data_IF_945082095737
#
_entry.id   IF_945082095737
#
_cell.length_a   1.000
_cell.length_b   1.000
_cell.length_c   1.000
_cell.angle_alpha   90.00
_cell.angle_beta   90.00
_cell.angle_gamma   90.00
#
_symmetry.space_group_name_H-M   'P 1'
#
loop_
_entity.id
_entity.type
_entity.pdbx_description
1 polymer ?
#
# COMPACT_ATOMS: atom_id res chain seq x y z
N UNK A 1 3.53 28.44 -23.70
CA UNK A 1 3.57 27.42 -22.95
C UNK A 1 2.37 27.11 -22.69
N UNK A 2 2.44 25.66 -23.48
CA UNK A 2 0.96 24.47 -23.49
C UNK A 2 1.36 23.68 -22.46
N UNK A 3 -0.21 24.37 -21.72
CA UNK A 3 -0.21 23.60 -20.15
C UNK A 3 -0.86 22.06 -21.04
N UNK A 4 -0.64 21.33 -20.61
CA UNK A 4 -0.71 19.80 -20.82
C UNK A 4 -1.49 19.25 -19.26
N UNK A 5 -2.73 19.15 -19.41
CA UNK A 5 -3.95 18.69 -18.87
C UNK A 5 -3.39 17.35 -18.03
N UNK A 6 -3.56 16.68 -17.33
CA UNK A 6 -3.58 15.58 -16.57
C UNK A 6 -4.08 14.32 -17.67
N UNK A 7 -5.06 14.99 -18.35
CA UNK A 7 -5.84 14.16 -19.01
C UNK A 7 -5.25 14.13 -20.49
N UNK A 8 -4.52 14.81 -20.87
CA UNK A 8 -2.97 14.88 -22.15
C UNK A 8 -2.57 14.48 -21.73
N UNK A 9 -1.51 14.29 -20.78
CA UNK A 9 -0.84 13.43 -19.96
C UNK A 9 -0.88 11.51 -20.27
N UNK A 10 -2.62 11.23 -19.71
CA UNK A 10 -2.76 10.11 -19.54
C UNK A 10 -3.00 9.45 -20.94
N UNK A 11 -3.62 10.45 -22.12
CA UNK A 11 -4.06 9.66 -23.20
C UNK A 11 -2.45 9.60 -23.62
N UNK A 12 -1.82 10.57 -23.59
CA UNK A 12 -0.11 10.18 -24.38
C UNK A 12 0.48 8.90 -23.41
N UNK A 13 0.15 8.97 -21.90
CA UNK A 13 0.51 7.77 -21.54
C UNK A 13 -0.52 6.24 -22.25
N UNK A 14 -1.37 6.95 -22.47
CA UNK A 14 -2.32 5.49 -22.68
C UNK A 14 -2.25 4.90 -24.29
N UNK A 15 -1.76 6.09 -25.40
CA UNK A 15 -1.38 5.72 -26.84
C UNK A 15 0.08 5.04 -26.51
N UNK A 16 1.20 4.92 -25.38
CA UNK A 16 2.42 4.43 -25.03
C UNK A 16 1.82 2.79 -24.23
N UNK A 17 1.23 2.52 -24.15
CA UNK A 17 0.81 1.52 -23.72
C UNK A 17 0.01 0.47 -24.91
N UNK A 18 -0.38 1.10 -25.99
CA UNK A 18 -0.92 0.53 -26.98
C UNK A 18 0.20 -0.11 -27.88
N UNK A 19 1.73 0.48 -27.55
CA UNK A 19 2.23 0.04 -28.73
C UNK A 19 3.81 -0.72 -28.44
N UNK A 20 3.42 -0.53 -26.60
CA UNK A 20 4.31 -2.11 -25.71
C UNK A 20 3.77 -1.98 -25.19
N UNK A 21 3.80 -3.66 -24.99
CA UNK A 21 2.52 -4.68 -24.33
C UNK A 21 3.62 -4.95 -23.36
N UNK A 22 3.64 -3.36 -22.50
CA UNK A 22 4.56 -3.23 -21.20
C UNK A 22 4.57 -4.07 -20.10
N UNK A 23 5.60 -3.94 -19.79
CA UNK A 23 5.80 -5.11 -18.41
C UNK A 23 5.20 -4.10 -17.48
N UNK A 24 4.04 -5.38 -16.63
CA UNK A 24 3.36 -4.82 -15.36
C UNK A 24 3.38 -3.75 -14.15
N UNK A 25 5.13 -3.70 -14.61
CA UNK A 25 5.83 -2.27 -13.87
C UNK A 25 5.88 -1.17 -14.53
N UNK A 26 5.72 -1.07 -15.57
CA UNK A 26 5.18 0.53 -16.59
C UNK A 26 3.84 1.18 -16.08
N UNK A 27 2.90 0.13 -16.29
CA UNK A 27 1.74 0.32 -16.00
C UNK A 27 1.43 0.85 -14.57
N UNK A 28 2.63 0.46 -13.76
CA UNK A 28 2.79 1.37 -12.23
C UNK A 28 3.02 2.27 -12.01
N UNK A 29 3.83 3.06 -13.20
CA UNK A 29 4.35 4.09 -13.00
C UNK A 29 3.87 4.96 -13.73
N UNK A 30 2.71 4.39 -14.82
CA UNK A 30 1.95 5.48 -15.16
C UNK A 30 0.66 5.36 -14.34
N UNK A 31 0.51 4.43 -13.70
CA UNK A 31 -0.70 4.99 -12.59
C UNK A 31 -0.11 5.86 -10.99
N UNK A 32 0.96 5.64 -10.85
CA UNK A 32 1.11 7.08 -9.99
C UNK A 32 1.32 7.93 -10.69
N UNK A 33 1.82 8.35 -11.76
CA UNK A 33 2.02 9.47 -12.59
C UNK A 33 0.51 9.96 -12.66
N UNK A 34 -0.45 9.37 -12.80
CA UNK A 34 -1.63 9.83 -12.95
C UNK A 34 -1.88 10.27 -11.64
N UNK A 35 -1.80 9.70 -10.44
CA UNK A 35 -1.87 9.18 -9.24
C UNK A 35 -1.13 11.37 -8.88
N UNK A 36 -0.19 11.45 -8.78
CA UNK A 36 0.65 12.60 -8.78
C UNK A 36 -0.15 13.86 -9.49
N UNK A 37 -0.31 13.29 -10.97
CA UNK A 37 -0.62 14.97 -11.63
C UNK A 37 -2.31 15.23 -10.97
N UNK A 38 -2.85 14.46 -10.73
CA UNK A 38 -4.64 14.25 -9.88
C UNK A 38 -4.50 15.25 -8.40
N UNK A 39 -3.28 15.00 -8.01
CA UNK A 39 -2.65 16.18 -6.64
C UNK A 39 -2.83 17.10 -7.04
N UNK A 40 -1.92 17.55 -8.32
CA UNK A 40 -1.21 19.09 -8.99
C UNK A 40 -1.80 19.73 -9.43
N UNK A 41 -3.08 19.29 -10.23
CA UNK A 41 -4.13 19.76 -11.43
C UNK A 41 -5.56 19.81 -11.19
N UNK A 42 -6.53 20.64 -11.01
CA UNK A 42 -7.48 20.47 -11.32
C UNK A 42 -7.96 19.94 -12.57
N UNK A 43 -8.61 19.01 -12.79
CA UNK A 43 -9.11 18.28 -13.97
C UNK A 43 -10.25 18.78 -15.02
N UNK A 44 -10.01 18.70 -15.91
CA UNK A 44 -10.93 19.59 -17.14
C UNK A 44 -12.67 19.29 -17.26
N UNK A 45 -13.29 17.98 -16.52
CA UNK A 45 -14.34 17.58 -15.54
C UNK A 45 -14.58 18.66 -14.67
N UNK A 46 -13.93 18.97 -13.66
CA UNK A 46 -14.53 20.42 -12.99
C UNK A 46 -15.63 21.01 -12.89
N UNK A 47 -15.46 21.54 -14.32
CA UNK A 47 -16.80 23.03 -15.01
C UNK A 47 -18.04 21.91 -15.33
N UNK A 48 -17.93 20.66 -15.38
CA UNK A 48 -19.33 20.41 -15.38
C UNK A 48 -20.61 20.33 -14.03
N UNK A 49 -21.31 20.36 -14.48
CA UNK A 49 -22.53 20.62 -12.94
C UNK A 49 -22.32 19.02 -12.43
N UNK A 50 -21.95 18.81 -11.21
CA UNK A 50 -21.84 17.63 -10.72
C UNK A 50 -23.45 16.67 -11.20
N UNK A 51 -23.46 15.63 -11.97
CA UNK A 51 -24.10 14.66 -12.52
C UNK A 51 -24.58 14.19 -11.14
N UNK A 52 -25.98 14.37 -10.99
CA UNK A 52 -26.28 13.62 -9.85
C UNK A 52 -26.34 12.36 -9.81
N UNK A 53 -26.23 11.77 -10.86
CA UNK A 53 -25.84 10.09 -11.39
C UNK A 53 -24.47 9.62 -11.06
N UNK A 54 -23.50 10.49 -10.97
CA UNK A 54 -22.24 9.93 -10.65
C UNK A 54 -21.44 10.54 -9.55
N UNK A 55 -22.24 10.12 -8.28
CA UNK A 55 -21.98 10.77 -6.84
C UNK A 55 -20.36 9.61 -6.65
N UNK A 56 -19.66 8.89 -7.45
CA UNK A 56 -18.12 8.50 -6.88
C UNK A 56 -17.09 8.67 -8.23
N UNK A 57 -17.41 9.67 -9.29
CA UNK A 57 -16.04 9.95 -9.60
C UNK A 57 -14.84 10.43 -8.26
N UNK A 58 -14.07 9.18 -8.65
CA UNK A 58 -12.34 9.61 -7.52
C UNK A 58 -11.46 9.67 -8.38
N UNK A 59 -10.60 10.39 -8.38
CA UNK A 59 -9.37 9.84 -9.23
C UNK A 59 -8.81 8.89 -9.92
N UNK A 60 -8.97 7.41 -8.79
CA UNK A 60 -8.58 6.36 -9.13
C UNK A 60 -9.98 5.74 -10.38
N UNK A 61 -10.68 6.47 -10.73
CA UNK A 61 -11.77 5.70 -11.71
C UNK A 61 -11.30 6.55 -13.34
N UNK A 62 -11.01 7.45 -13.09
CA UNK A 62 -10.80 8.34 -14.15
C UNK A 62 -9.24 7.65 -14.58
N UNK A 63 -8.58 7.61 -13.66
CA UNK A 63 -7.20 7.10 -14.38
C UNK A 63 -7.16 5.62 -14.84
N UNK A 64 -8.49 4.57 -13.77
CA UNK A 64 -8.78 3.69 -14.35
C UNK A 64 -9.31 3.69 -15.60
N UNK A 65 -10.76 4.46 -15.98
CA UNK A 65 -11.12 4.59 -17.21
C UNK A 65 -9.96 4.94 -18.68
N UNK A 66 -9.08 5.54 -18.13
CA UNK A 66 -7.77 6.01 -19.08
C UNK A 66 -6.54 4.98 -19.67
N UNK A 67 -6.05 4.51 -18.34
CA UNK A 67 -5.72 3.19 -18.46
C UNK A 67 -6.31 1.69 -18.60
N UNK A 68 -7.55 1.42 -19.02
CA UNK A 68 -8.15 0.40 -19.61
C UNK A 68 -8.24 -0.99 -18.24
N UNK A 69 -8.45 -0.29 -16.90
CA UNK A 69 -8.22 -1.00 -15.82
C UNK A 69 -9.37 -1.20 -14.57
N UNK A 70 -9.39 -2.02 -13.77
CA UNK A 70 -10.89 -2.08 -12.59
C UNK A 70 -9.86 -0.69 -11.85
N UNK A 71 -10.54 0.14 -11.25
CA UNK A 71 -10.33 1.35 -10.07
C UNK A 71 -9.35 0.69 -8.56
N UNK A 72 -9.54 -1.11 -8.06
CA UNK A 72 -9.23 -1.45 -7.56
C UNK A 72 -7.87 -1.74 -7.63
N UNK A 73 -7.04 -2.24 -8.87
CA UNK A 73 -6.21 -2.37 -9.69
C UNK A 73 -5.27 -0.68 -9.68
N UNK A 74 -5.74 0.50 -9.62
CA UNK A 74 -5.13 1.71 -9.63
C UNK A 74 -4.48 1.68 -7.88
N UNK A 75 -5.35 1.46 -7.30
CA UNK A 75 -4.19 1.11 -5.38
C UNK A 75 -3.51 0.49 -5.92
N UNK A 76 -3.70 -1.14 -6.54
CA UNK A 76 -2.18 -2.04 -5.94
C UNK A 76 -1.51 -1.90 -6.85
N UNK A 77 -1.53 -1.29 -7.99
CA UNK A 77 -0.10 -0.66 -9.06
C UNK A 77 0.35 0.30 -8.51
N UNK A 78 -0.52 1.50 -8.12
CA UNK A 78 0.32 2.57 -6.83
C UNK A 78 1.08 2.35 -6.00
N UNK A 79 0.26 1.37 -5.08
CA UNK A 79 1.11 0.86 -3.81
C UNK A 79 2.29 -0.07 -4.07
N UNK A 80 2.35 -0.71 -5.23
CA UNK A 80 3.39 -1.64 -4.90
C UNK A 80 4.51 -0.62 -5.96
N UNK A 81 3.95 0.06 -6.76
CA UNK A 81 5.60 1.11 -7.16
C UNK A 81 5.86 1.85 -6.58
N UNK A 82 5.25 2.67 -5.17
CA UNK A 82 6.15 3.56 -4.26
C UNK A 82 6.34 2.41 -3.03
N UNK A 83 6.32 1.27 -2.77
CA UNK A 83 6.80 0.06 -2.26
C UNK A 83 8.52 -0.11 -3.00
N UNK A 84 8.40 0.01 -3.96
CA UNK A 84 9.31 -0.14 -4.81
C UNK A 84 10.40 1.07 -4.88
N UNK A 85 10.00 1.88 -4.93
CA UNK A 85 10.92 3.30 -4.69
C UNK A 85 11.25 3.11 -3.31
N UNK A 86 10.69 2.85 -2.24
CA UNK A 86 10.85 2.74 -1.03
C UNK A 86 12.55 1.77 -0.89
N UNK A 87 12.51 1.04 -1.68
CA UNK A 87 13.06 -0.19 -1.61
C UNK A 87 14.58 0.27 -2.30
N UNK A 88 14.32 0.63 -3.34
CA UNK A 88 15.19 1.88 -4.03
C UNK A 88 16.07 2.67 -3.43
N UNK A 89 15.62 3.40 -2.50
CA UNK A 89 15.90 4.29 -1.48
C UNK A 89 16.66 3.53 -0.51
N UNK A 90 16.92 2.57 0.06
CA UNK A 90 17.29 1.89 0.83
C UNK A 90 18.33 1.08 0.54
N UNK A 91 18.12 -0.02 -0.36
CA UNK A 91 19.03 -1.37 -0.50
C UNK A 91 19.49 -0.88 -2.01
N UNK A 92 20.26 -1.84 -2.42
CA UNK A 92 21.33 -2.38 -3.79
C UNK A 92 19.80 -2.66 -4.62
N UNK A 93 19.85 -1.84 -5.85
CA UNK A 93 19.22 -1.73 -7.22
C UNK A 93 19.07 -3.41 -7.46
N UNK A 94 19.94 -4.02 -7.79
CA UNK A 94 20.58 -5.38 -8.48
C UNK A 94 19.66 -6.45 -7.43
N UNK A 95 19.43 -6.12 -6.45
CA UNK A 95 18.44 -6.54 -5.03
C UNK A 95 17.10 -6.76 -5.46
N UNK A 96 16.69 -4.97 -5.29
CA UNK A 96 15.77 -4.72 -5.81
C UNK A 96 15.19 -5.10 -7.18
N UNK A 97 15.60 -5.21 -7.85
CA UNK A 97 15.25 -5.68 -9.51
C UNK A 97 15.29 -7.53 -9.68
N UNK A 98 15.78 -8.14 -8.89
CA UNK A 98 15.84 -9.53 -8.16
C UNK A 98 14.57 -9.57 -7.79
N UNK A 99 14.24 -9.01 -6.87
CA UNK A 99 12.83 -8.83 -6.19
C UNK A 99 11.53 -8.79 -6.89
N UNK A 100 11.98 -7.91 -7.71
CA UNK A 100 10.69 -7.14 -8.57
C UNK A 100 10.18 -7.77 -9.78
N UNK A 101 11.43 -8.93 -10.25
CA UNK A 101 11.07 -10.06 -11.40
C UNK A 101 10.09 -10.96 -11.02
N UNK A 102 9.83 -11.06 -9.45
CA UNK A 102 8.96 -11.93 -8.93
C UNK A 102 7.38 -11.45 -9.38
N UNK A 103 7.27 -10.22 -9.69
CA UNK A 103 6.24 -9.69 -10.13
C UNK A 103 5.74 -8.41 -8.94
N UNK A 104 4.43 -7.35 -9.84
CA UNK A 104 4.64 -6.39 -8.87
C UNK A 104 3.26 -6.65 -7.55
N UNK A 105 2.81 -7.56 -7.95
CA UNK A 105 1.70 -8.26 -6.44
C UNK A 105 2.74 -8.33 -5.45
N UNK A 106 3.89 -8.86 -4.94
CA UNK A 106 4.46 -9.52 -4.17
C UNK A 106 4.81 -7.55 -3.41
N UNK A 107 5.10 -6.78 -4.10
CA UNK A 107 5.07 -5.46 -3.57
C UNK A 107 3.65 -5.16 -2.97
N UNK A 108 3.02 -4.74 -4.24
CA UNK A 108 1.05 -4.67 -2.79
C UNK A 108 1.02 -5.18 -1.46
N UNK A 109 1.56 -6.84 -1.84
CA UNK A 109 1.32 -7.38 -0.08
C UNK A 109 2.29 -6.58 0.66
N UNK A 110 3.31 -6.44 0.46
CA UNK A 110 4.20 -5.83 1.31
C UNK A 110 3.81 -4.13 1.46
N UNK A 111 3.65 -3.58 0.76
CA UNK A 111 2.97 -2.48 1.01
C UNK A 111 1.68 -2.15 2.30
N UNK A 112 1.14 -3.46 2.27
CA UNK A 112 0.29 -3.44 3.38
C UNK A 112 0.78 -3.20 4.72
N UNK A 113 1.75 -4.01 5.10
CA UNK A 113 2.61 -4.12 6.52
C UNK A 113 3.53 -3.49 6.39
N UNK A 114 4.29 -2.24 5.24
CA UNK A 114 5.31 -1.26 5.46
C UNK A 114 5.57 -0.39 6.68
N UNK A 115 3.91 0.05 7.66
CA UNK A 115 3.99 0.66 8.41
C UNK A 115 4.18 0.22 9.85
N UNK A 116 4.38 -1.52 9.77
CA UNK A 116 4.29 -2.01 11.36
C UNK A 116 5.75 -3.56 11.14
N UNK A 117 6.50 -3.00 9.79
CA UNK A 117 7.74 -3.76 9.94
C UNK A 117 8.69 -3.16 9.34
N UNK A 118 9.75 -3.17 9.84
CA UNK A 118 11.43 -2.42 8.63
C UNK A 118 11.46 -3.17 7.33
N UNK A 119 11.51 -2.24 6.47
CA UNK A 119 11.79 -2.32 5.16
C UNK A 119 12.58 -3.86 4.72
N UNK A 120 13.40 -3.83 5.56
CA UNK A 120 14.86 -5.18 5.06
C UNK A 120 14.21 -6.48 5.45
N UNK A 121 12.80 -6.68 6.19
CA UNK A 121 12.43 -7.85 6.57
C UNK A 121 11.10 -7.85 5.40
N UNK A 122 10.76 -7.04 4.96
CA UNK A 122 9.60 -6.58 3.90
C UNK A 122 10.09 -7.64 2.39
N UNK A 123 11.73 -6.92 2.19
CA UNK A 123 12.11 -6.77 1.06
C UNK A 123 12.75 -9.04 1.18
N UNK A 124 13.75 -9.35 2.22
CA UNK A 124 13.10 -10.55 3.06
C UNK A 124 12.74 -11.88 2.58
N UNK A 125 11.18 -11.06 3.09
CA UNK A 125 9.84 -12.25 2.68
C UNK A 125 10.14 -12.16 1.42
N UNK A 126 9.94 -10.94 0.30
CA UNK A 126 9.86 -11.37 -1.18
C UNK A 126 10.61 -11.82 -1.64
N UNK A 127 11.72 -12.02 -1.05
CA UNK A 127 12.91 -13.02 -1.90
C UNK A 127 12.94 -14.52 -1.46
N UNK A 128 12.12 -14.52 -0.12
CA UNK A 128 11.65 -16.05 0.67
C UNK A 128 10.96 -16.92 0.03
N UNK A 129 9.82 -16.40 -0.21
CA UNK A 129 8.36 -16.44 -0.43
C UNK A 129 8.56 -17.80 -2.06
N UNK A 130 7.99 -18.77 -1.85
CA UNK A 130 7.69 -19.40 -3.18
C UNK A 130 6.61 -18.93 -4.48
N UNK A 131 5.76 -18.39 -3.42
CA UNK A 131 4.66 -17.64 -4.49
C UNK A 131 4.03 -16.62 -3.62
N UNK A 132 2.84 -16.33 -3.74
CA UNK A 132 1.85 -15.26 -3.29
C UNK A 132 1.31 -15.19 -1.71
N UNK A 133 0.79 -16.61 -1.87
CA UNK A 133 0.41 -17.36 -0.51
C UNK A 133 1.36 -17.59 0.44
N UNK A 134 2.50 -17.73 0.04
CA UNK A 134 3.38 -17.87 1.12
C UNK A 134 4.15 -16.76 1.30
N UNK A 135 4.32 -15.89 0.74
CA UNK A 135 4.22 -14.48 1.25
C UNK A 135 3.37 -14.02 1.87
N UNK A 136 2.24 -13.84 1.63
CA UNK A 136 1.06 -13.44 2.61
C UNK A 136 1.13 -14.57 4.11
N UNK A 137 1.41 -15.77 4.02
CA UNK A 137 1.28 -16.72 4.87
C UNK A 137 2.51 -15.93 6.09
N UNK A 138 3.65 -15.96 5.53
CA UNK A 138 5.05 -15.40 6.11
C UNK A 138 4.64 -13.45 6.92
N UNK A 139 4.37 -13.03 5.86
CA UNK A 139 4.17 -11.78 6.56
C UNK A 139 2.65 -11.70 7.48
N UNK A 140 2.09 -12.75 7.35
CA UNK A 140 0.79 -12.24 8.52
C UNK A 140 0.87 -12.90 9.44
N UNK A 141 1.88 -14.21 10.19
CA UNK A 141 2.49 -14.81 10.94
C UNK A 141 3.19 -14.25 11.69
N UNK A 142 4.28 -13.26 10.85
CA UNK A 142 5.19 -12.11 11.44
C UNK A 142 4.96 -10.87 11.84
N UNK A 143 3.70 -10.43 10.95
CA UNK A 143 3.33 -8.88 11.27
C UNK A 143 1.85 -8.90 11.44
N UNK A 144 0.94 -10.11 11.59
CA UNK A 144 -0.47 -9.92 11.72
C UNK A 144 -1.26 -9.28 10.47
N UNK A 145 -1.85 -10.46 9.74
CA UNK A 145 -2.49 -9.48 8.82
C UNK A 145 -3.97 -9.00 9.45
N UNK A 146 -4.46 -8.65 10.37
CA UNK A 146 -5.95 -9.43 10.32
C UNK A 146 -6.78 -9.79 9.91
N UNK A 147 -6.23 -10.66 8.82
CA UNK A 147 -7.24 -11.41 8.19
C UNK A 147 -8.01 -12.65 8.77
N UNK A 148 -6.75 -13.76 9.53
CA UNK A 148 -7.22 -14.77 10.44
C UNK A 148 -7.68 -14.01 11.87
N UNK A 149 -7.79 -15.16 12.61
CA UNK A 149 -8.07 -14.24 14.15
C UNK A 149 -7.27 -14.31 14.91
N UNK A 150 -5.52 -15.13 14.56
CA UNK A 150 -4.16 -14.62 15.00
C UNK A 150 -3.50 -13.76 14.97
N UNK A 151 -3.93 -13.26 13.48
CA UNK A 151 -2.99 -12.09 13.14
C UNK A 151 -3.97 -10.74 13.38
N UNK A 152 -5.46 -11.16 13.81
CA UNK A 152 -6.02 -9.76 14.42
C UNK A 152 -5.48 -9.55 16.03
N UNK A 153 -5.06 -10.90 16.51
CA UNK A 153 -5.08 -10.59 17.93
C UNK A 153 -3.17 -9.93 18.03
N UNK A 154 -2.64 -10.46 16.96
CA UNK A 154 -1.20 -10.14 16.99
C UNK A 154 -1.07 -8.43 16.79
N UNK A 155 -2.07 -7.68 15.62
CA UNK A 155 -1.99 -6.65 15.53
C UNK A 155 -2.57 -6.13 16.73
N UNK A 156 -4.03 -6.43 17.49
CA UNK A 156 -4.08 -5.89 18.20
C UNK A 156 -3.17 -5.63 19.88
N UNK A 157 -2.27 -6.68 19.63
CA UNK A 157 -1.60 -6.60 20.70
C UNK A 157 -0.62 -5.56 20.59
N UNK A 158 0.00 -5.29 19.27
CA UNK A 158 0.96 -4.13 18.85
C UNK A 158 -0.07 -2.86 19.12
N UNK A 159 -1.00 -2.60 19.00
CA UNK A 159 -1.36 -1.56 19.16
C UNK A 159 -1.70 -0.80 21.06
N UNK A 160 -1.78 -2.17 21.52
CA UNK A 160 -1.84 -2.35 22.99
C UNK A 160 -0.35 -1.52 23.74
N UNK A 161 0.16 -2.40 23.20
CA UNK A 161 1.83 -1.81 23.46
C UNK A 161 2.17 -0.57 23.32
N UNK A 162 1.35 0.02 22.08
CA UNK A 162 2.63 1.43 21.61
C UNK A 162 1.32 2.29 22.26
N UNK A 163 0.12 1.71 22.53
CA UNK A 163 -1.07 2.55 23.54
C UNK A 163 -0.24 2.75 25.26
N UNK A 164 0.21 1.75 25.06
CA UNK A 164 1.09 1.86 26.48
C UNK A 164 2.28 2.36 27.00
N UNK A 165 2.90 2.30 26.11
CA UNK A 165 4.60 3.30 25.66
C UNK A 165 4.01 5.01 25.94
N UNK A 166 2.74 5.35 25.02
CA UNK A 166 2.37 6.54 24.86
C UNK A 166 1.69 6.91 26.26
N UNK A 167 0.92 6.02 26.93
CA UNK A 167 0.11 6.31 28.48
C UNK A 167 1.42 6.41 29.47
N UNK A 168 2.29 5.75 29.34
CA UNK A 168 3.44 6.07 30.38
C UNK A 168 4.35 7.37 30.07
N UNK A 169 4.99 7.74 28.70
CA UNK A 169 5.33 8.66 28.48
C UNK A 169 4.76 10.21 28.42
N UNK A 170 3.28 10.35 28.28
CA UNK A 170 1.96 11.44 28.70
C UNK A 170 1.73 11.37 29.84
N UNK A 171 2.15 10.18 30.72
CA UNK A 171 1.65 9.96 32.35
C UNK A 171 0.45 10.10 31.95
N UNK A 172 -0.13 9.41 31.68
CA UNK A 172 -1.82 9.29 31.55
C UNK A 172 -2.41 8.08 33.08
N UNK A 173 -3.48 8.75 33.49
CA UNK A 173 -3.94 8.54 34.88
C UNK A 173 -3.66 7.01 35.34
N UNK A 174 -3.48 6.71 36.34
CA UNK A 174 -3.19 5.44 36.69
C UNK A 174 -4.22 4.03 36.48
N UNK A 175 -5.64 4.38 36.83
CA UNK A 175 -6.38 4.06 36.00
C UNK A 175 -6.42 3.08 34.86
N UNK A 176 -5.66 4.34 33.45
CA UNK A 176 -5.66 3.73 31.94
C UNK A 176 -4.69 3.04 32.16
N UNK A 177 -3.53 3.30 32.66
CA UNK A 177 -2.32 2.37 32.54
C UNK A 177 -2.79 1.23 32.85
N UNK A 178 -3.27 0.91 34.01
CA UNK A 178 -3.48 -0.15 34.87
C UNK A 178 -4.66 -1.23 33.72
N UNK A 179 -5.45 -0.61 32.89
CA UNK A 179 -6.61 -1.39 32.00
C UNK A 179 -5.64 -1.86 30.76
N UNK A 180 -4.44 -0.81 30.22
CA UNK A 180 -3.48 -1.42 28.91
C UNK A 180 -2.62 -2.22 29.47
N UNK A 181 -2.15 -2.60 30.62
CA UNK A 181 -1.07 -3.49 31.14
C UNK A 181 -2.16 -4.70 31.00
N UNK A 182 -3.02 -4.91 32.20
CA UNK A 182 -4.09 -6.18 31.86
C UNK A 182 -4.36 -6.43 30.25
N UNK A 183 -5.18 -5.41 29.66
CA UNK A 183 -5.08 -6.44 28.60
C UNK A 183 -3.84 -6.58 27.57
N UNK A 184 -2.65 -5.83 27.48
CA UNK A 184 -1.49 -6.50 27.10
C UNK A 184 -1.40 -8.14 27.45
N UNK A 185 -1.17 -7.91 29.13
CA UNK A 185 -1.25 -9.57 29.72
C UNK A 185 -2.28 -10.25 28.99
N UNK A 186 -3.54 -9.90 29.00
CA UNK A 186 -4.58 -11.15 28.44
C UNK A 186 -4.21 -11.34 27.00
N UNK A 187 -3.75 -10.40 25.89
CA UNK A 187 -3.44 -10.48 24.77
C UNK A 187 -2.27 -11.73 24.75
N UNK A 188 -1.07 -11.74 25.99
CA UNK A 188 -0.46 -12.33 25.86
C UNK A 188 -0.66 -13.92 25.89
N UNK A 189 -1.28 -14.06 27.37
CA UNK A 189 -1.87 -15.34 27.24
C UNK A 189 -2.73 -15.98 26.42
N UNK A 190 -3.92 -14.96 25.17
CA UNK A 190 -4.24 -16.50 24.23
C UNK A 190 -3.14 -16.02 23.51
N UNK A 191 -1.90 -15.78 23.34
CA UNK A 191 -0.53 -16.21 21.90
C UNK A 191 -0.07 -16.96 22.55
N UNK A 192 0.31 -17.53 23.87
CA UNK A 192 0.51 -18.69 24.30
C UNK A 192 0.18 -19.81 24.83
N UNK A 193 -1.20 -19.90 24.71
CA UNK A 193 -2.54 -20.98 25.47
C UNK A 193 -2.66 -21.94 24.85
#
# INVERSE_FOLDING_TARGET
MEYYTPKDVLEGIGQENDETQASYWRQCEWVLLGWELSKAGKWVKDNQPPDKRKHNRTWANDIAEEIGIKRRAVYERKNALLMRILFNGAFDKERVDRAAKRGFSYFTIAWQYRKDTILLELLDAIEMAHNLDDLKFNLSDRFGSGTDEAGRINKFSQYVTDFLGMAEFFKAPEPVRHALANLQSALSEWNYG
#
